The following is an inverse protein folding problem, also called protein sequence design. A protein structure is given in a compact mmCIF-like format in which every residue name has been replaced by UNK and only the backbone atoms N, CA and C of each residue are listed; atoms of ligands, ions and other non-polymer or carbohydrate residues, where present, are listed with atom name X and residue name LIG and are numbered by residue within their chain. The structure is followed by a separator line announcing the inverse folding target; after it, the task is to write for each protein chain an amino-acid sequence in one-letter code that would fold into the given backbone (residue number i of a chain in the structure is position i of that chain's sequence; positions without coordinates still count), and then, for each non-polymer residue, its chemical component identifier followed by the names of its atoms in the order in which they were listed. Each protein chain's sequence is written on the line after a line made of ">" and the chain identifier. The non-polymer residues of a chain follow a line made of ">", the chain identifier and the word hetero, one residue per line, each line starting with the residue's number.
data_IF_236555501381
#
_entry.id   IF_236555501381
#
_cell.length_a   1.000
_cell.length_b   1.000
_cell.length_c   1.000
_cell.angle_alpha   90.00
_cell.angle_beta   90.00
_cell.angle_gamma   90.00
#
_symmetry.space_group_name_H-M   'P 1'
#
loop_
_entity.id
_entity.type
_entity.pdbx_description
1 polymer ?
#
# COMPACT_ATOMS: atom_id res chain seq x y z
N UNK A 1 61.49 68.95 -44.14
CA UNK A 1 60.24 69.01 -43.79
C UNK A 1 60.05 69.67 -43.21
N UNK A 2 58.68 70.08 -43.23
CA UNK A 2 57.80 71.15 -42.61
C UNK A 2 57.04 70.93 -41.54
N UNK A 3 56.92 72.15 -40.26
CA UNK A 3 57.02 71.39 -38.84
C UNK A 3 55.43 71.38 -38.76
N UNK A 4 54.30 71.71 -40.04
CA UNK A 4 53.05 70.90 -39.61
C UNK A 4 52.97 69.48 -40.13
N UNK A 5 53.93 68.53 -40.89
CA UNK A 5 54.07 67.78 -41.89
C UNK A 5 54.51 66.57 -40.83
N UNK A 6 55.33 67.06 -39.77
CA UNK A 6 55.61 66.63 -38.87
C UNK A 6 54.62 66.23 -37.47
N UNK A 7 53.78 67.30 -36.99
CA UNK A 7 52.96 67.14 -36.22
C UNK A 7 51.37 66.12 -36.61
N UNK A 8 51.11 66.17 -37.93
CA UNK A 8 50.37 65.37 -38.25
C UNK A 8 50.98 64.24 -38.81
N UNK A 9 51.77 63.72 -38.46
CA UNK A 9 52.53 62.28 -38.37
C UNK A 9 52.73 61.98 -37.31
N UNK A 10 53.17 62.84 -36.29
CA UNK A 10 52.67 62.24 -34.55
C UNK A 10 51.43 61.74 -34.29
N UNK A 11 50.12 62.36 -34.88
CA UNK A 11 49.07 62.87 -34.52
C UNK A 11 48.65 60.86 -34.97
N UNK A 12 48.61 61.03 -36.18
CA UNK A 12 48.49 59.88 -36.62
C UNK A 12 48.98 58.42 -36.08
N UNK A 13 50.07 58.53 -35.20
CA UNK A 13 50.74 57.25 -34.71
C UNK A 13 50.42 57.14 -33.15
N UNK A 14 49.80 58.28 -32.73
CA UNK A 14 48.99 58.09 -31.31
C UNK A 14 47.34 57.51 -31.58
N UNK A 15 46.71 58.09 -32.61
CA UNK A 15 45.35 57.46 -33.08
C UNK A 15 45.39 55.91 -33.48
N UNK A 16 46.60 55.67 -34.05
CA UNK A 16 46.83 53.99 -34.27
C UNK A 16 46.68 53.19 -33.08
N UNK A 17 47.70 53.82 -31.98
CA UNK A 17 48.38 53.75 -30.66
C UNK A 17 47.05 53.21 -30.29
N UNK A 18 45.91 54.52 -29.82
CA UNK A 18 45.02 54.44 -29.71
C UNK A 18 43.62 53.27 -29.92
N UNK A 19 43.89 52.82 -31.11
CA UNK A 19 43.10 52.23 -32.21
C UNK A 19 43.14 50.75 -31.39
N UNK A 20 44.99 50.09 -31.82
CA UNK A 20 45.25 49.15 -31.18
C UNK A 20 45.37 48.62 -29.80
N UNK A 21 45.13 50.00 -28.90
CA UNK A 21 45.22 49.47 -27.23
C UNK A 21 43.25 48.78 -27.20
N UNK A 22 42.85 49.97 -28.37
CA UNK A 22 41.34 49.99 -28.40
C UNK A 22 40.63 48.22 -28.72
N UNK A 23 41.57 47.81 -29.64
CA UNK A 23 41.09 46.43 -29.97
C UNK A 23 41.75 45.13 -28.97
N UNK A 24 43.07 45.42 -28.59
CA UNK A 24 43.39 44.27 -27.68
C UNK A 24 41.91 44.55 -25.86
N UNK A 25 41.49 45.48 -26.25
CA UNK A 25 40.54 45.43 -24.95
C UNK A 25 39.35 44.88 -25.51
N UNK A 26 39.27 45.15 -26.44
CA UNK A 26 37.88 44.42 -27.04
C UNK A 26 37.88 43.19 -27.48
N UNK A 27 39.39 42.47 -27.48
CA UNK A 27 39.62 40.97 -27.95
C UNK A 27 39.67 40.65 -26.23
N UNK A 28 39.87 41.06 -25.02
CA UNK A 28 39.76 40.71 -24.30
C UNK A 28 38.47 40.57 -23.69
N UNK A 29 37.43 41.57 -23.47
CA UNK A 29 35.96 41.75 -23.27
C UNK A 29 35.00 40.48 -23.76
N UNK A 30 35.53 40.36 -25.29
CA UNK A 30 35.33 39.11 -25.75
C UNK A 30 35.52 37.15 -25.14
N UNK A 31 36.59 37.60 -24.92
CA UNK A 31 37.05 36.87 -24.22
C UNK A 31 36.60 35.89 -23.40
N UNK A 32 36.54 37.07 -22.10
CA UNK A 32 36.02 37.13 -20.87
C UNK A 32 34.41 36.93 -20.76
N UNK A 33 33.51 37.31 -21.95
CA UNK A 33 32.33 36.69 -22.12
C UNK A 33 32.36 35.39 -22.71
N UNK A 34 32.95 35.39 -23.71
CA UNK A 34 32.81 33.60 -24.35
C UNK A 34 33.37 32.64 -23.14
N UNK A 35 34.72 33.35 -22.26
CA UNK A 35 34.40 32.14 -20.68
C UNK A 35 33.61 32.19 -19.90
N UNK A 36 32.69 33.04 -19.61
CA UNK A 36 31.35 33.61 -18.81
C UNK A 36 30.17 32.18 -19.29
N UNK A 37 29.74 32.53 -20.94
CA UNK A 37 29.08 31.70 -21.37
C UNK A 37 29.10 30.42 -21.22
N UNK A 38 30.37 29.99 -21.60
CA UNK A 38 30.82 28.51 -21.35
C UNK A 38 30.99 27.87 -19.67
N UNK A 39 30.83 28.79 -18.96
CA UNK A 39 31.54 28.52 -17.69
C UNK A 39 29.34 28.73 -17.34
N UNK A 40 28.66 29.08 -17.52
CA UNK A 40 27.25 29.48 -17.15
C UNK A 40 26.55 27.86 -17.81
N UNK A 41 26.73 27.67 -19.46
CA UNK A 41 26.75 26.47 -19.99
C UNK A 41 26.73 24.98 -19.35
N UNK A 42 27.87 25.11 -18.78
CA UNK A 42 28.75 23.80 -18.11
C UNK A 42 27.83 23.37 -16.53
N UNK A 43 27.55 25.11 -15.83
CA UNK A 43 26.97 24.98 -14.70
C UNK A 43 25.15 24.90 -15.02
N UNK A 44 24.39 25.17 -16.00
CA UNK A 44 22.64 24.55 -16.58
C UNK A 44 22.76 23.28 -16.72
N UNK A 45 23.95 22.69 -17.58
CA UNK A 45 24.33 21.07 -17.88
C UNK A 45 24.08 20.43 -16.41
N UNK A 46 25.06 21.19 -15.65
CA UNK A 46 24.90 19.88 -14.43
C UNK A 46 23.86 19.87 -13.54
N UNK A 47 23.21 21.14 -13.70
CA UNK A 47 22.24 21.45 -12.56
C UNK A 47 20.51 20.79 -13.68
N UNK A 48 20.69 20.78 -14.73
CA UNK A 48 19.94 19.81 -15.69
C UNK A 48 20.51 18.34 -14.80
N UNK A 49 21.33 17.86 -15.03
CA UNK A 49 21.66 16.08 -14.65
C UNK A 49 21.49 16.12 -12.83
N UNK A 50 21.44 17.02 -12.48
CA UNK A 50 20.84 17.35 -10.89
C UNK A 50 19.23 17.00 -10.62
N UNK A 51 18.68 17.66 -11.57
CA UNK A 51 17.15 17.72 -11.51
C UNK A 51 16.80 16.61 -12.04
N UNK A 52 17.46 15.81 -13.32
CA UNK A 52 17.19 14.57 -14.23
C UNK A 52 17.15 13.18 -12.80
N UNK A 53 17.90 13.39 -11.98
CA UNK A 53 18.08 12.30 -10.75
C UNK A 53 17.92 12.60 -10.16
N UNK A 54 17.02 13.77 -9.57
CA UNK A 54 16.20 13.70 -8.38
C UNK A 54 14.75 13.45 -8.80
N UNK A 55 14.36 13.72 -10.31
CA UNK A 55 13.14 13.07 -10.59
C UNK A 55 13.34 11.50 -10.89
N UNK A 56 14.05 11.01 -11.24
CA UNK A 56 14.55 9.47 -11.32
C UNK A 56 14.05 9.26 -9.78
N UNK A 57 15.13 9.00 -9.16
CA UNK A 57 15.17 9.18 -7.58
C UNK A 57 13.40 8.72 -6.98
N UNK A 58 12.30 10.46 -6.94
CA UNK A 58 11.45 10.46 -6.90
C UNK A 58 10.31 9.40 -7.60
N UNK A 59 10.27 9.01 -8.94
CA UNK A 59 9.75 8.20 -9.60
C UNK A 59 9.98 6.49 -9.25
N UNK A 60 11.38 6.38 -8.82
CA UNK A 60 11.08 4.84 -8.21
C UNK A 60 11.17 5.08 -6.69
N UNK A 61 11.46 6.00 -5.90
CA UNK A 61 9.89 5.91 -4.52
C UNK A 61 9.06 5.96 -4.47
N UNK A 62 8.31 6.54 -5.81
CA UNK A 62 6.99 6.50 -5.90
C UNK A 62 6.50 4.95 -6.35
N UNK A 63 6.90 4.48 -7.05
CA UNK A 63 7.29 3.14 -7.46
C UNK A 63 7.29 2.06 -6.07
N UNK A 64 7.93 2.47 -5.49
CA UNK A 64 7.99 1.28 -3.84
C UNK A 64 6.70 2.09 -3.12
N UNK A 65 6.13 3.00 -2.96
CA UNK A 65 5.46 3.32 -2.25
C UNK A 65 3.71 2.44 -2.84
N UNK A 66 3.72 2.06 -4.29
CA UNK A 66 2.60 1.74 -4.83
C UNK A 66 2.86 0.28 -4.68
N UNK A 67 3.97 -0.40 -4.81
CA UNK A 67 3.93 -1.85 -5.09
C UNK A 67 4.02 -1.83 -3.47
N UNK A 68 4.12 -1.30 -1.90
CA UNK A 68 4.11 -1.60 -0.86
C UNK A 68 2.59 -1.32 -0.35
N UNK A 69 1.76 -0.46 -1.27
CA UNK A 69 0.46 -0.21 -0.90
C UNK A 69 -0.15 -1.21 -1.40
N UNK A 70 -0.25 -1.65 -2.86
CA UNK A 70 -0.41 -3.18 -3.13
C UNK A 70 -0.62 -4.32 -2.22
N UNK A 71 1.05 -4.77 -2.30
CA UNK A 71 0.90 -5.47 -0.68
C UNK A 71 0.36 -5.62 0.42
N UNK A 72 -0.15 -4.10 0.85
CA UNK A 72 -0.76 -3.72 2.29
C UNK A 72 -2.01 -4.28 1.78
N UNK A 73 -3.08 -4.18 0.65
CA UNK A 73 -4.09 -4.30 0.27
C UNK A 73 -4.45 -5.99 -0.08
N UNK A 74 -3.47 -6.58 -0.62
CA UNK A 74 -3.45 -7.82 -0.45
C UNK A 74 -3.43 -8.47 0.93
N UNK A 75 -2.82 -8.41 1.66
CA UNK A 75 -2.54 -8.58 3.09
C UNK A 75 -4.16 -8.30 3.55
N UNK A 76 -4.37 -7.30 3.74
CA UNK A 76 -5.64 -6.77 4.37
C UNK A 76 -7.23 -8.10 3.31
N UNK A 77 -7.16 -7.87 2.06
CA UNK A 77 -7.81 -9.05 1.36
C UNK A 77 -7.77 -10.72 1.81
N UNK A 78 -6.57 -10.74 2.18
CA UNK A 78 -6.19 -12.45 2.20
C UNK A 78 -6.72 -12.48 4.12
N UNK A 79 -6.61 -11.43 4.66
CA UNK A 79 -7.20 -11.36 6.39
C UNK A 79 -8.16 -11.12 6.77
N UNK A 80 -9.42 -11.38 5.32
CA UNK A 80 -10.72 -11.30 5.31
C UNK A 80 -11.39 -12.94 6.03
N UNK A 81 -10.13 -13.92 5.86
CA UNK A 81 -11.04 -15.24 6.67
C UNK A 81 -11.17 -15.46 8.22
N UNK A 82 -10.78 -14.26 9.18
CA UNK A 82 -10.69 -14.06 10.18
C UNK A 82 -9.25 -13.44 10.97
N UNK A 83 -9.43 -12.03 10.64
CA UNK A 83 -8.70 -11.05 11.76
C UNK A 83 -9.71 -11.25 13.08
N UNK A 84 -8.28 -12.10 13.98
CA UNK A 84 -8.62 -12.27 14.73
C UNK A 84 -8.10 -10.99 15.95
N UNK A 85 -9.19 -9.71 15.86
CA UNK A 85 -8.98 -8.33 16.66
C UNK A 85 -9.45 -8.84 17.95
N UNK A 86 -7.93 -8.18 18.42
CA UNK A 86 -7.93 -8.31 20.09
C UNK A 86 -7.96 -6.64 20.12
N UNK A 87 -8.61 -7.08 21.45
CA UNK A 87 -9.50 -5.64 21.90
C UNK A 87 -8.53 -4.69 22.14
N UNK A 88 -7.09 -5.26 22.02
CA UNK A 88 -6.01 -4.07 22.09
C UNK A 88 -6.01 -3.56 20.37
N UNK A 89 -6.21 -3.76 19.18
CA UNK A 89 -6.04 -2.92 18.18
C UNK A 89 -6.78 -2.59 17.70
N UNK A 90 -8.42 -2.54 18.39
CA UNK A 90 -9.21 -1.36 18.30
C UNK A 90 -9.26 -0.04 18.90
N UNK A 91 -8.50 0.03 19.96
CA UNK A 91 -7.73 1.06 20.41
C UNK A 91 -7.49 2.37 19.63
N UNK A 92 -7.79 3.37 19.90
CA UNK A 92 -6.90 4.58 18.81
C UNK A 92 -7.70 4.69 17.51
N UNK A 93 -8.18 3.25 16.52
CA UNK A 93 -9.02 3.34 15.78
C UNK A 93 -9.83 4.65 15.27
N UNK A 94 -9.91 5.02 13.87
CA UNK A 94 -10.98 6.04 13.26
C UNK A 94 -12.52 5.37 13.44
N UNK A 95 -13.29 6.81 13.98
CA UNK A 95 -14.67 5.93 14.04
C UNK A 95 -15.25 5.31 12.96
N UNK A 96 -14.94 5.96 11.91
CA UNK A 96 -15.95 4.68 10.70
C UNK A 96 -15.45 3.62 10.77
N UNK A 97 -13.85 3.37 11.06
CA UNK A 97 -13.45 2.28 10.61
C UNK A 97 -13.67 1.09 11.77
N UNK A 98 -14.20 1.54 12.87
CA UNK A 98 -14.87 0.72 13.71
C UNK A 98 -15.76 0.12 13.89
N UNK A 99 -16.84 1.41 13.16
CA UNK A 99 -17.86 1.05 12.44
C UNK A 99 -18.57 -0.22 11.05
N UNK A 100 -17.23 -0.10 10.46
CA UNK A 100 -17.28 -0.89 9.38
C UNK A 100 -16.74 -1.99 9.82
N UNK A 101 -16.23 -2.63 10.62
CA UNK A 101 -15.73 -3.47 11.77
C UNK A 101 -16.53 -4.14 12.21
N UNK A 102 -17.25 -3.56 13.13
CA UNK A 102 -18.58 -4.06 13.87
C UNK A 102 -19.77 -4.18 12.64
N UNK A 103 -19.71 -3.94 11.64
CA UNK A 103 -20.67 -4.10 10.89
C UNK A 103 -20.77 -5.70 9.72
N UNK A 104 -18.69 -5.73 9.49
CA UNK A 104 -18.49 -7.36 9.50
C UNK A 104 -18.95 -8.56 10.14
N UNK A 105 -18.31 -8.24 11.52
CA UNK A 105 -18.37 -9.22 12.63
C UNK A 105 -19.87 -9.44 12.67
N UNK A 106 -21.09 -8.73 12.85
CA UNK A 106 -22.39 -8.74 12.85
C UNK A 106 -22.76 -9.81 11.41
N UNK A 107 -21.79 -9.62 10.49
CA UNK A 107 -22.70 -10.30 9.38
C UNK A 107 -21.95 -11.75 9.35
N UNK A 108 -20.77 -11.79 9.78
CA UNK A 108 -19.99 -13.23 9.95
C UNK A 108 -20.92 -14.10 10.92
N UNK A 109 -20.86 -13.41 12.47
CA UNK A 109 -21.61 -13.95 13.32
C UNK A 109 -22.94 -14.36 12.58
N UNK A 110 -23.56 -13.69 11.71
CA UNK A 110 -24.96 -14.04 11.47
C UNK A 110 -24.68 -15.72 10.74
N UNK A 111 -23.85 -15.64 9.65
CA UNK A 111 -23.44 -16.69 8.65
C UNK A 111 -23.27 -17.81 9.42
N UNK A 112 -22.18 -17.85 10.83
CA UNK A 112 -22.11 -18.91 11.63
C UNK A 112 -22.99 -19.31 11.88
N UNK A 113 -24.37 -18.76 12.50
CA UNK A 113 -25.98 -18.77 13.22
C UNK A 113 -26.35 -20.25 12.35
N UNK A 114 -26.40 -19.05 11.23
CA UNK A 114 -27.06 -20.04 9.73
C UNK A 114 -26.44 -21.57 9.86
N UNK A 115 -25.05 -21.92 9.62
CA UNK A 115 -24.78 -22.88 9.32
C UNK A 115 -24.81 -23.81 10.88
N UNK A 116 -24.94 -22.72 12.11
CA UNK A 116 -24.95 -24.18 12.90
C UNK A 116 -26.03 -24.38 12.86
N UNK A 117 -27.59 -23.45 12.68
CA UNK A 117 -28.85 -24.01 12.68
C UNK A 117 -29.08 -25.16 11.68
N UNK A 118 -27.83 -25.28 10.66
CA UNK A 118 -28.53 -26.29 9.65
C UNK A 118 -27.68 -27.71 9.91
N UNK A 119 -26.17 -27.37 10.65
CA UNK A 119 -25.73 -28.24 11.15
C UNK A 119 -26.30 -29.42 12.19
N UNK A 120 -26.65 -28.43 13.50
CA UNK A 120 -27.54 -28.83 14.70
C UNK A 120 -29.16 -29.83 14.27
N UNK A 121 -29.61 -29.72 13.01
CA UNK A 121 -30.52 -30.58 12.96
C UNK A 121 -30.36 -31.34 12.06
N UNK A 122 -28.86 -31.82 11.89
CA UNK A 122 -28.75 -33.54 11.46
C UNK A 122 -27.88 -34.15 12.52
N UNK A 123 -27.45 -33.42 13.55
CA UNK A 123 -26.25 -33.50 14.36
C UNK A 123 -27.05 -34.75 15.75
N UNK A 124 -25.96 -35.65 16.01
CA UNK A 124 -27.14 -36.34 17.51
C UNK A 124 -26.76 -35.26 18.65
N UNK A 125 -28.25 -35.05 19.26
CA UNK A 125 -28.06 -34.49 20.56
C UNK A 125 -27.54 -34.58 21.27
N UNK A 126 -26.81 -35.24 21.64
CA UNK A 126 -26.13 -35.80 22.56
C UNK A 126 -24.29 -35.87 22.56
N UNK A 127 -24.00 -36.03 21.11
CA UNK A 127 -22.85 -35.70 21.05
C UNK A 127 -21.99 -35.00 20.13
N UNK A 128 -22.97 -34.19 19.33
CA UNK A 128 -23.15 -33.28 18.63
C UNK A 128 -22.11 -33.59 17.38
N UNK A 129 -21.94 -34.89 17.35
CA UNK A 129 -20.34 -35.10 16.60
C UNK A 129 -20.84 -35.79 15.21
N UNK A 130 -21.77 -36.70 15.51
CA UNK A 130 -22.47 -38.11 14.42
C UNK A 130 -23.66 -37.63 14.16
N UNK A 131 -24.02 -37.90 12.92
CA UNK A 131 -24.94 -37.86 12.50
C UNK A 131 -26.50 -38.31 13.05
N UNK A 132 -27.55 -37.89 13.36
CA UNK A 132 -28.68 -38.62 14.03
C UNK A 132 -28.93 -40.23 12.71
N UNK A 133 -28.95 -40.98 13.49
CA UNK A 133 -28.91 -42.60 12.66
C UNK A 133 -30.26 -43.30 12.82
N UNK A 134 -30.87 -43.43 14.10
CA UNK A 134 -31.95 -44.05 14.68
C UNK A 134 -33.22 -43.57 15.07
N UNK A 135 -34.24 -43.94 15.24
CA UNK A 135 -35.84 -43.89 15.78
C UNK A 135 -35.70 -44.69 17.24
N UNK A 136 -35.87 -43.56 17.76
CA UNK A 136 -36.35 -43.98 19.24
C UNK A 136 -37.55 -44.75 19.73
N UNK A 137 -37.50 -45.82 20.57
CA UNK A 137 -38.51 -46.43 20.72
C UNK A 137 -38.86 -46.45 22.09
N UNK A 138 -40.37 -46.17 22.75
CA UNK A 138 -41.93 -45.76 22.15
C UNK A 138 -42.41 -44.09 21.65
N UNK A 139 -40.98 -43.13 21.88
CA UNK A 139 -41.65 -42.18 21.15
C UNK A 139 -41.37 -41.54 20.03
N UNK A 140 -40.65 -42.22 19.23
CA UNK A 140 -41.01 -42.25 17.52
C UNK A 140 -39.93 -41.05 17.53
N UNK A 141 -39.13 -40.54 18.19
CA UNK A 141 -38.05 -39.14 17.78
C UNK A 141 -36.63 -39.51 17.34
N UNK A 142 -36.18 -39.36 16.18
CA UNK A 142 -35.01 -39.06 15.60
C UNK A 142 -33.90 -38.46 15.93
N UNK A 143 -33.44 -38.48 17.03
CA UNK A 143 -32.53 -37.39 17.67
C UNK A 143 -31.25 -37.73 17.99
N UNK A 144 -30.75 -39.43 18.05
CA UNK A 144 -29.12 -39.93 18.68
C UNK A 144 -29.20 -40.42 17.10
N UNK A 145 -27.32 -40.78 17.38
CA UNK A 145 -26.82 -41.58 16.47
C UNK A 145 -26.60 -42.91 17.15
N UNK A 146 -26.56 -44.28 16.35
CA UNK A 146 -26.69 -45.16 17.37
C UNK A 146 -25.47 -45.77 18.05
N UNK A 147 -24.55 -45.38 18.46
CA UNK A 147 -23.93 -45.23 19.24
C UNK A 147 -24.42 -44.51 20.83
N UNK A 148 -24.62 -43.60 20.57
CA UNK A 148 -25.42 -42.93 21.91
C UNK A 148 -26.86 -43.46 22.13
N UNK A 149 -27.68 -44.00 21.22
CA UNK A 149 -28.75 -44.79 21.71
C UNK A 149 -28.52 -46.01 22.01
N UNK A 150 -27.69 -46.55 22.11
CA UNK A 150 -27.18 -48.07 22.48
C UNK A 150 -26.79 -47.21 24.56
N UNK A 151 -26.36 -46.13 24.85
CA UNK A 151 -26.04 -46.01 25.87
C UNK A 151 -27.40 -45.24 27.05
N UNK A 152 -28.24 -44.53 25.79
CA UNK A 152 -28.87 -44.08 26.37
C UNK A 152 -30.70 -44.36 27.44
N UNK A 153 -31.01 -43.75 27.96
CA UNK A 153 -32.18 -45.28 28.90
C UNK A 153 -33.51 -43.90 28.75
N UNK A 154 -33.34 -42.87 28.14
CA UNK A 154 -34.62 -41.77 28.05
C UNK A 154 -33.87 -41.37 26.98
N UNK A 155 -35.19 -40.35 26.00
CA UNK A 155 -34.91 -39.35 24.88
C UNK A 155 -34.73 -38.14 25.49
N UNK A 156 -33.45 -37.82 24.94
CA UNK A 156 -33.20 -35.99 25.19
C UNK A 156 -34.02 -34.99 24.92
N UNK A 157 -34.78 -35.40 24.22
CA UNK A 157 -35.95 -34.28 23.39
C UNK A 157 -37.36 -34.56 24.69
N UNK A 158 -37.64 -35.84 24.37
CA UNK A 158 -39.30 -35.43 25.33
C UNK A 158 -39.20 -36.52 26.48
N UNK A 159 -38.40 -37.14 27.10
CA UNK A 159 -37.35 -37.82 28.40
C UNK A 159 -38.20 -39.23 29.00
N UNK A 160 -39.02 -39.72 27.61
CA UNK A 160 -39.94 -40.70 27.50
C UNK A 160 -38.81 -41.91 27.67
N UNK A 161 -38.57 -43.19 29.01
CA UNK A 161 -37.64 -43.81 28.73
C UNK A 161 -37.90 -44.42 27.43
N UNK A 162 -36.60 -44.70 27.10
CA UNK A 162 -36.13 -45.64 25.51
C UNK A 162 -35.88 -47.15 25.91
N UNK A 163 -36.05 -48.28 24.70
CA UNK A 163 -36.09 -49.28 24.51
C UNK A 163 -34.86 -49.76 23.82
N UNK A 164 -33.48 -49.68 24.48
CA UNK A 164 -32.17 -50.20 24.12
C UNK A 164 -32.09 -51.09 23.28
N UNK A 165 -32.23 -50.50 21.73
CA UNK A 165 -32.11 -51.60 20.62
C UNK A 165 -30.45 -52.05 20.52
N UNK A 166 -30.10 -52.71 21.39
CA UNK A 166 -28.80 -53.78 21.21
C UNK A 166 -29.21 -55.07 20.19
#
# INVERSE_FOLDING_TARGET
>A
MSPLVASGMERLRDELANKNAQMINWEEQVMQASNACEAWKAQMEESNRKTVLAEQQRDEALSHVKALKEKLEQVNIGSNSTSNYRASDLRGLPLPKLKNIQAKLRAEIEEVEKVLYLETATKCMKCEENNRSVTLVPCNHYVLCDACAATQRECPYCQTPVTSQA
#
